data_IF_282100946624
#
_entry.id   IF_282100946624
#
_cell.length_a   1.000
_cell.length_b   1.000
_cell.length_c   1.000
_cell.angle_alpha   90.00
_cell.angle_beta   90.00
_cell.angle_gamma   90.00
#
_symmetry.space_group_name_H-M   'P 1'
#
loop_
_entity.id
_entity.type
_entity.pdbx_description
1 polymer ?
#
# COMPACT_ATOMS: atom_id res chain seq x y z
N UNK A 1 3.73 -24.63 3.48
CA UNK A 1 4.74 -23.34 3.07
C UNK A 1 5.16 -22.42 4.17
N UNK A 2 6.05 -22.15 4.80
CA UNK A 2 6.57 -21.69 5.93
C UNK A 2 5.94 -19.96 6.33
N UNK A 3 5.72 -18.97 7.54
CA UNK A 3 4.69 -17.88 7.86
C UNK A 3 5.85 -17.18 7.46
N UNK A 4 6.82 -16.99 6.84
CA UNK A 4 7.77 -16.03 6.40
C UNK A 4 7.80 -15.83 4.24
N UNK A 5 8.04 -17.17 4.15
CA UNK A 5 7.47 -17.59 2.75
C UNK A 5 6.22 -17.15 2.44
N UNK A 6 5.11 -17.14 2.89
CA UNK A 6 4.05 -16.30 3.03
C UNK A 6 3.62 -14.63 2.90
N UNK A 7 4.51 -14.07 4.28
CA UNK A 7 4.74 -13.13 4.30
C UNK A 7 4.96 -12.11 2.80
N UNK A 8 6.65 -12.81 2.58
CA UNK A 8 7.35 -12.38 1.63
C UNK A 8 6.44 -12.51 0.00
N UNK A 9 6.01 -13.69 -0.27
CA UNK A 9 4.64 -13.77 -1.20
C UNK A 9 3.84 -13.04 -1.43
N UNK A 10 2.84 -12.65 -0.50
CA UNK A 10 2.15 -11.56 -0.53
C UNK A 10 2.18 -10.30 -0.50
N UNK A 11 3.70 -9.70 0.30
CA UNK A 11 4.14 -8.78 -0.18
C UNK A 11 4.35 -8.49 -1.59
N UNK A 12 5.03 -8.91 -1.94
CA UNK A 12 5.67 -8.75 -3.13
C UNK A 12 4.24 -8.92 -4.44
N UNK A 13 3.40 -9.28 -4.17
CA UNK A 13 2.19 -9.87 -4.79
C UNK A 13 1.41 -8.62 -4.67
N UNK A 14 1.13 -8.10 -3.56
CA UNK A 14 0.78 -6.51 -3.46
C UNK A 14 1.43 -5.21 -3.83
N UNK A 15 3.08 -5.34 -3.71
CA UNK A 15 3.89 -4.38 -4.20
C UNK A 15 3.59 -4.30 -5.48
N UNK A 16 3.28 -5.35 -6.66
CA UNK A 16 3.16 -5.47 -8.19
C UNK A 16 2.11 -4.80 -8.57
N UNK A 17 0.69 -5.51 -7.88
CA UNK A 17 -0.59 -5.04 -7.92
C UNK A 17 -0.66 -3.46 -8.21
N UNK A 18 -0.23 -2.86 -6.56
CA UNK A 18 -0.36 -1.68 -6.33
C UNK A 18 0.38 -0.83 -7.45
N UNK A 19 1.68 -1.02 -8.21
CA UNK A 19 2.57 -0.35 -8.68
C UNK A 19 1.83 -0.09 -9.78
N UNK A 20 1.47 -1.13 -10.86
CA UNK A 20 0.66 -1.56 -11.56
C UNK A 20 -0.73 -0.30 -12.03
N UNK A 21 -1.50 -0.26 -10.59
CA UNK A 21 -2.72 0.26 -10.72
C UNK A 21 -2.51 1.94 -10.51
N UNK A 22 -0.72 1.81 -9.75
CA UNK A 22 -0.62 3.40 -9.70
C UNK A 22 0.27 3.71 -11.02
N UNK A 23 0.30 2.96 -11.93
CA UNK A 23 0.93 2.92 -13.45
C UNK A 23 -0.27 3.34 -14.26
N UNK A 24 -1.60 2.63 -14.21
CA UNK A 24 -3.10 2.78 -15.09
C UNK A 24 -3.34 4.21 -14.34
N UNK A 25 -3.51 4.72 -13.29
CA UNK A 25 -3.98 5.51 -12.84
C UNK A 25 -3.17 7.07 -13.13
N UNK A 26 -1.66 7.11 -13.51
CA UNK A 26 -0.88 7.72 -13.57
C UNK A 26 -1.31 7.90 -15.39
N UNK A 27 -1.28 6.62 -16.27
CA UNK A 27 -1.52 7.01 -17.40
C UNK A 27 -3.00 7.65 -17.97
N UNK A 28 -3.68 7.23 -16.86
CA UNK A 28 -5.38 7.95 -17.08
C UNK A 28 -5.43 9.11 -16.85
N UNK A 29 -4.72 9.81 -16.31
CA UNK A 29 -4.66 11.25 -15.41
C UNK A 29 -3.64 12.02 -16.47
N UNK A 30 -2.57 11.88 -16.90
CA UNK A 30 -1.40 12.04 -17.41
C UNK A 30 -0.90 12.21 -18.54
N UNK A 31 -1.17 10.78 -18.87
CA UNK A 31 -0.18 10.11 -20.12
C UNK A 31 1.11 10.43 -20.39
N UNK A 32 1.97 10.36 -20.88
CA UNK A 32 3.18 10.26 -21.25
C UNK A 32 4.00 11.11 -22.42
N UNK A 33 3.05 12.07 -22.63
CA UNK A 33 3.56 12.95 -23.62
C UNK A 33 3.44 14.07 -23.08
N UNK A 34 2.72 14.73 -22.41
CA UNK A 34 3.02 15.89 -22.25
C UNK A 34 3.86 16.19 -21.13
N UNK A 35 4.75 17.25 -20.26
CA UNK A 35 4.92 17.71 -18.80
C UNK A 35 3.81 17.80 -17.92
N UNK A 36 3.97 17.26 -16.94
CA UNK A 36 2.97 16.79 -16.06
C UNK A 36 3.03 17.95 -14.80
N UNK A 37 1.82 18.78 -14.79
CA UNK A 37 1.86 19.80 -13.82
C UNK A 37 1.97 19.55 -12.34
N UNK A 38 3.07 19.63 -11.34
CA UNK A 38 2.90 19.55 -10.08
C UNK A 38 1.65 20.26 -8.97
N UNK A 39 1.92 21.18 -9.29
CA UNK A 39 0.75 22.09 -8.30
C UNK A 39 -0.52 21.98 -9.28
N UNK A 40 -1.70 22.76 -9.08
CA UNK A 40 -2.98 22.95 -9.33
C UNK A 40 -4.18 21.67 -9.15
N UNK A 41 -5.60 21.78 -9.50
CA UNK A 41 -5.90 20.29 -9.46
C UNK A 41 -5.51 19.73 -10.30
N UNK A 42 -5.96 18.53 -10.18
CA UNK A 42 -5.56 17.58 -11.36
C UNK A 42 -3.56 17.14 -11.09
N UNK A 43 -3.03 18.03 -10.19
CA UNK A 43 -1.84 18.09 -10.32
C UNK A 43 -0.82 17.04 -10.10
N UNK A 44 0.18 16.59 -10.13
CA UNK A 44 0.87 15.56 -9.76
C UNK A 44 1.79 15.06 -8.57
N UNK A 45 1.32 16.28 -7.53
CA UNK A 45 0.98 16.64 -5.85
C UNK A 45 -0.10 15.72 -5.03
N UNK A 46 -1.32 16.79 -5.56
CA UNK A 46 -2.40 16.29 -5.20
C UNK A 46 -3.05 14.92 -5.21
N UNK A 47 -2.48 14.02 -6.39
CA UNK A 47 -3.08 12.85 -6.49
C UNK A 47 -2.22 12.19 -5.76
N UNK A 48 -0.94 12.36 -4.81
CA UNK A 48 -0.21 11.34 -4.09
C UNK A 48 -1.77 11.26 -2.80
N UNK A 49 -2.86 11.64 -2.62
CA UNK A 49 -4.01 11.65 -1.53
C UNK A 49 -5.11 10.51 -1.61
N UNK A 50 -5.53 10.93 -2.34
CA UNK A 50 -6.50 10.13 -3.35
C UNK A 50 -5.94 8.81 -3.88
N UNK A 51 -4.53 8.71 -3.85
CA UNK A 51 -3.60 7.10 -4.65
C UNK A 51 -3.68 6.58 -3.50
N UNK A 52 -2.88 6.98 -2.28
CA UNK A 52 -2.70 6.50 -0.83
C UNK A 52 -3.78 5.67 -0.34
N UNK A 53 -4.60 6.52 0.20
CA UNK A 53 -5.36 5.84 0.75
C UNK A 53 -6.31 4.00 0.27
N UNK A 54 -6.63 4.09 -0.72
CA UNK A 54 -6.80 3.02 -1.25
C UNK A 54 -5.74 1.85 -1.68
N UNK A 55 -4.46 2.47 -1.74
CA UNK A 55 -3.48 1.28 -2.09
C UNK A 55 -3.22 0.84 -0.43
N UNK A 56 -2.99 1.64 0.31
CA UNK A 56 -3.15 0.50 2.08
C UNK A 56 -4.49 0.11 2.32
N UNK A 57 -5.81 0.63 2.16
CA UNK A 57 -6.95 -0.01 2.07
C UNK A 57 -6.61 -1.53 1.67
N UNK A 58 -6.62 -1.60 0.38
CA UNK A 58 -6.49 -2.87 -0.35
C UNK A 58 -5.02 -3.74 0.08
N UNK A 59 -3.97 -3.06 0.07
CA UNK A 59 -2.79 -3.68 1.03
C UNK A 59 -3.47 -4.18 2.38
N UNK A 60 -4.09 -3.65 2.48
CA UNK A 60 -4.37 -4.53 4.09
C UNK A 60 -5.37 -5.99 3.86
N UNK A 61 -6.54 -5.53 4.06
CA UNK A 61 -7.73 -5.90 3.61
C UNK A 61 -7.33 -7.73 3.38
N UNK A 62 -7.05 -7.56 1.70
CA UNK A 62 -6.80 -8.25 0.47
C UNK A 62 -5.75 -9.81 1.79
N UNK A 63 -4.74 -9.21 1.78
CA UNK A 63 -3.87 -9.94 2.36
C UNK A 63 -4.34 -10.68 3.94
N UNK A 64 -4.85 -10.05 4.62
CA UNK A 64 -5.40 -9.91 5.49
C UNK A 64 -6.52 -11.45 5.51
N UNK A 65 -7.60 -11.03 4.51
CA UNK A 65 -8.49 -12.05 4.77
C UNK A 65 -7.76 -13.20 4.12
N UNK A 66 -6.63 -13.21 2.99
CA UNK A 66 -6.11 -14.28 2.70
C UNK A 66 -5.53 -15.31 3.63
N UNK A 67 -4.56 -14.34 4.69
CA UNK A 67 -4.20 -14.86 5.83
C UNK A 67 -5.02 -15.88 6.32
N UNK A 68 -6.04 -15.22 7.09
CA UNK A 68 -7.42 -15.64 7.60
C UNK A 68 -7.62 -16.47 7.28
N UNK A 69 -8.08 -16.44 5.92
CA UNK A 69 -8.24 -17.97 5.00
C UNK A 69 -7.17 -19.19 5.68
N UNK A 70 -6.23 -18.48 4.85
CA UNK A 70 -5.10 -19.71 5.35
C UNK A 70 -4.77 -20.55 6.65
N UNK A 71 -4.93 -19.54 7.58
CA UNK A 71 -4.88 -20.42 9.21
C UNK A 71 -6.33 -21.36 8.97
N UNK A 72 -7.61 -20.71 8.74
CA UNK A 72 -8.99 -21.53 9.00
C UNK A 72 -8.76 -22.64 8.09
N UNK A 73 -7.71 -23.22 7.30
CA UNK A 73 -7.58 -24.37 6.51
C UNK A 73 -6.65 -24.81 7.02
N UNK A 74 -5.80 -24.59 8.39
CA UNK A 74 -4.83 -25.20 8.64
C UNK A 74 -3.20 -25.16 7.69
N UNK A 75 -2.78 -24.29 6.56
CA UNK A 75 -1.87 -24.12 5.81
C UNK A 75 -1.05 -23.40 6.38
N UNK A 76 -1.15 -22.18 7.65
CA UNK A 76 -0.43 -21.60 8.11
C UNK A 76 -0.90 -21.74 9.54
N UNK A 77 -0.18 -22.18 10.78
CA UNK A 77 0.26 -22.22 12.13
C UNK A 77 -0.28 -20.40 12.64
N UNK A 78 -1.22 -20.24 13.07
CA UNK A 78 -1.45 -18.41 13.96
C UNK A 78 -2.55 -19.20 14.99
N UNK A 79 -1.99 -18.80 16.26
CA UNK A 79 -3.10 -19.45 17.55
C UNK A 79 -3.74 -18.69 17.93
N UNK A 80 -4.06 -17.31 17.11
CA UNK A 80 -5.17 -16.35 16.99
C UNK A 80 -5.43 -15.21 16.11
N UNK A 81 -6.50 -15.31 15.44
CA UNK A 81 -6.79 -14.63 14.70
C UNK A 81 -7.94 -12.87 14.55
N UNK A 82 -7.39 -11.94 14.97
CA UNK A 82 -8.84 -11.09 15.03
C UNK A 82 -9.73 -11.24 14.13
N UNK A 83 -11.18 -10.25 14.58
CA UNK A 83 -12.22 -10.61 14.06
C UNK A 83 -12.51 -9.52 12.83
N UNK A 84 -13.54 -9.69 11.86
CA UNK A 84 -13.76 -8.86 10.48
C UNK A 84 -13.63 -7.64 11.03
N UNK A 85 -14.24 -7.48 12.18
CA UNK A 85 -14.34 -6.22 12.16
C UNK A 85 -13.22 -5.12 12.75
N UNK A 86 -12.06 -5.83 13.29
CA UNK A 86 -11.35 -5.23 13.83
C UNK A 86 -9.97 -4.86 12.67
N UNK A 87 -10.46 -5.90 11.93
CA UNK A 87 -9.22 -5.90 10.56
C UNK A 87 -9.91 -4.69 9.77
N UNK A 88 -11.25 -4.61 9.03
CA UNK A 88 -11.85 -3.32 8.86
C UNK A 88 -11.34 -2.11 9.67
N UNK A 89 -11.66 -2.08 10.73
CA UNK A 89 -10.83 -0.89 11.45
C UNK A 89 -9.17 -0.93 11.25
N UNK A 90 -8.65 -1.83 11.63
CA UNK A 90 -7.12 -1.46 11.01
C UNK A 90 -6.85 -0.95 9.70
N UNK A 91 -7.75 -1.30 8.76
CA UNK A 91 -7.28 -1.35 6.95
C UNK A 91 -7.88 0.35 7.19
N UNK A 92 -8.98 0.74 7.60
CA UNK A 92 -9.09 2.37 8.01
C UNK A 92 -8.23 3.25 8.30
N UNK A 93 -7.59 2.67 9.70
CA UNK A 93 -6.41 3.37 10.10
C UNK A 93 -4.98 3.28 8.85
N UNK A 94 -4.57 2.28 8.44
CA UNK A 94 -3.92 1.72 7.41
C UNK A 94 -4.02 3.18 6.28
N UNK A 95 -5.15 3.25 5.76
CA UNK A 95 -5.58 3.95 5.16
C UNK A 95 -5.49 5.78 5.20
N UNK A 96 -5.99 6.22 6.31
CA UNK A 96 -6.29 7.47 7.14
C UNK A 96 -4.58 7.93 7.33
N UNK A 97 -3.74 6.65 7.85
CA UNK A 97 -2.18 7.06 7.98
C UNK A 97 -1.49 7.43 6.60
N UNK A 98 -1.92 6.62 5.40
CA UNK A 98 -1.07 6.27 4.10
C UNK A 98 -1.67 7.93 3.67
N UNK A 99 -2.58 7.61 3.82
CA UNK A 99 -3.44 9.38 2.77
C UNK A 99 -2.36 10.63 3.76
N UNK A 100 -2.18 10.27 5.20
CA UNK A 100 -1.23 11.68 6.04
C UNK A 100 -0.03 11.79 5.26
N UNK A 101 0.55 10.39 4.89
CA UNK A 101 2.01 10.53 4.55
C UNK A 101 1.57 11.04 2.68
N UNK A 102 0.64 10.26 2.45
CA UNK A 102 0.64 11.43 0.68
C UNK A 102 0.60 12.32 1.22
N UNK A 103 -0.53 13.45 1.80
CA UNK A 103 -0.61 14.18 1.71
C UNK A 103 1.06 15.32 2.18
N UNK A 104 1.57 14.40 3.25
CA UNK A 104 2.97 15.27 3.66
C UNK A 104 3.87 15.10 2.11
N UNK A 105 3.77 14.15 0.82
CA UNK A 105 4.72 13.78 0.09
C UNK A 105 4.12 15.14 -0.95
N UNK A 106 2.67 15.23 -0.96
CA UNK A 106 2.47 16.29 -1.53
C UNK A 106 2.68 17.89 -1.20
N UNK A 107 3.26 18.05 0.08
CA UNK A 107 3.17 19.82 0.29
C UNK A 107 4.93 19.71 0.33
N UNK A 108 5.65 18.45 0.26
CA UNK A 108 7.14 18.49 -0.22
C UNK A 108 7.32 18.72 -2.01
N UNK A 109 6.06 17.95 -2.83
CA UNK A 109 6.33 18.60 -4.17
C UNK A 109 6.04 19.80 -4.21
N UNK A 110 4.82 20.25 -3.82
CA UNK A 110 4.35 21.73 -3.69
C UNK A 110 5.51 22.99 -2.87
N UNK A 111 5.94 22.29 -1.92
CA UNK A 111 7.65 23.13 -1.57
C UNK A 111 8.68 23.17 -2.52
N UNK A 112 8.57 22.56 -3.19
CA UNK A 112 9.80 22.09 -4.00
C UNK A 112 9.85 23.56 -4.53
N UNK A 113 8.79 24.10 -5.07
CA UNK A 113 8.87 25.30 -6.48
C UNK A 113 8.80 24.74 -7.97
N UNK A 114 9.30 22.85 -8.04
CA UNK A 114 9.34 22.54 -9.50
C UNK A 114 7.50 23.20 -10.22
N UNK A 115 7.58 23.52 -11.51
CA UNK A 115 5.92 23.41 -11.91
C UNK A 115 5.54 22.36 -12.77
N UNK A 116 6.88 21.74 -12.85
CA UNK A 116 6.45 20.59 -14.47
C UNK A 116 7.05 19.36 -13.89
N UNK A 117 7.10 18.12 -14.05
CA UNK A 117 7.90 17.06 -13.89
C UNK A 117 7.98 16.58 -15.73
N UNK A 118 9.00 16.12 -16.51
CA UNK A 118 8.95 15.00 -17.25
C UNK A 118 8.33 13.88 -16.91
N UNK A 119 7.02 13.74 -17.65
CA UNK A 119 6.19 12.32 -17.91
C UNK A 119 6.99 11.34 -17.35
N UNK A 120 7.82 10.62 -17.98
CA UNK A 120 8.72 9.44 -17.56
C UNK A 120 9.42 9.20 -16.02
N UNK A 121 9.97 10.44 -15.87
CA UNK A 121 10.36 10.64 -14.03
C UNK A 121 9.17 10.56 -12.80
N UNK A 122 8.15 11.06 -13.62
CA UNK A 122 7.10 11.24 -13.22
C UNK A 122 5.95 9.87 -12.68
N UNK A 123 6.30 8.99 -13.71
CA UNK A 123 5.29 8.11 -13.82
C UNK A 123 6.46 6.62 -13.33
N UNK A 124 7.77 6.56 -13.21
CA UNK A 124 8.34 5.71 -12.34
C UNK A 124 8.13 6.01 -10.73
N UNK A 125 8.04 7.25 -10.28
CA UNK A 125 7.91 7.64 -9.01
C UNK A 125 6.62 7.46 -8.39
N UNK A 126 5.84 7.88 -9.65
CA UNK A 126 4.05 6.92 -9.05
C UNK A 126 4.18 5.39 -8.76
N UNK A 127 4.61 4.85 -9.44
CA UNK A 127 4.81 3.23 -9.40
C UNK A 127 5.75 2.87 -7.75
N UNK A 128 6.75 3.23 -7.95
CA UNK A 128 7.44 2.92 -6.75
C UNK A 128 6.86 3.32 -5.80
N UNK A 129 6.52 4.50 -5.69
CA UNK A 129 5.54 5.02 -4.74
C UNK A 129 4.30 3.99 -4.29
N UNK A 130 3.38 4.03 -5.22
CA UNK A 130 2.15 2.78 -5.13
C UNK A 130 2.85 1.49 -4.23
N UNK A 131 4.16 0.67 -5.25
CA UNK A 131 4.25 -0.70 -4.89
C UNK A 131 5.25 -0.29 -3.41
N UNK A 132 5.54 0.68 -2.84
CA UNK A 132 6.26 0.69 -1.49
C UNK A 132 5.29 0.72 -0.50
N UNK A 133 4.09 1.45 -0.58
CA UNK A 133 2.87 1.63 0.32
C UNK A 133 2.50 0.18 0.13
N UNK A 134 2.21 -0.13 -0.48
CA UNK A 134 1.70 -1.92 -0.79
C UNK A 134 2.45 -2.52 -0.37
N UNK A 135 3.77 -2.89 -0.37
CA UNK A 135 4.79 -3.50 0.50
C UNK A 135 4.54 -3.44 1.62
N UNK A 136 5.03 -2.07 2.13
CA UNK A 136 4.98 -2.13 3.70
C UNK A 136 3.83 -1.87 4.20
N UNK A 137 2.55 -2.00 3.62
CA UNK A 137 1.20 -2.11 4.58
C UNK A 137 1.44 -3.66 4.47
N UNK A 138 1.34 -4.39 3.69
CA UNK A 138 1.09 -5.77 3.44
C UNK A 138 2.25 -6.25 4.58
N UNK A 139 2.99 -6.64 4.46
CA UNK A 139 4.15 -6.81 5.11
C UNK A 139 4.03 -6.50 6.84
N UNK A 140 3.75 -5.47 7.08
CA UNK A 140 3.70 -4.76 8.66
C UNK A 140 2.32 -5.47 9.05
N UNK A 141 1.17 -5.28 8.52
CA UNK A 141 0.22 -5.99 8.75
C UNK A 141 0.02 -7.87 8.59
N UNK A 142 0.21 -8.40 8.28
CA UNK A 142 0.72 -9.88 7.95
C UNK A 142 1.99 -10.33 9.04
N UNK A 143 3.01 -9.12 9.32
CA UNK A 143 3.82 -9.86 10.68
C UNK A 143 3.21 -9.43 12.01
N UNK A 144 1.95 -8.96 11.96
CA UNK A 144 0.91 -8.75 12.99
C UNK A 144 0.06 -9.52 13.65
N UNK A 145 0.12 -10.05 12.25
CA UNK A 145 -1.31 -11.30 12.51
C UNK A 145 -0.82 -13.03 12.60
N UNK A 146 0.26 -12.70 11.72
CA UNK A 146 0.86 -13.95 11.78
C UNK A 146 2.24 -14.07 12.99
N UNK A 147 2.80 -13.71 13.89
CA UNK A 147 3.73 -13.26 14.38
C UNK A 147 3.20 -14.66 15.74
N UNK A 148 4.70 -15.60 15.82
CA UNK A 148 4.06 -16.34 17.14
C UNK A 148 3.93 -16.12 18.11
N UNK A 149 2.97 -16.51 19.21
CA UNK A 149 2.88 -16.24 20.04
C UNK A 149 3.97 -16.87 21.20
N UNK A 150 5.04 -16.39 21.69
CA UNK A 150 5.70 -17.42 22.75
C UNK A 150 5.14 -18.07 23.23
N UNK A 151 5.26 -19.14 23.29
CA UNK A 151 5.11 -20.60 23.94
C UNK A 151 5.24 -20.11 24.80
N UNK A 152 4.30 -20.37 25.84
CA UNK A 152 4.65 -20.29 27.57
C UNK A 152 4.82 -21.42 28.03
N UNK A 153 6.56 -20.96 28.49
CA UNK A 153 7.36 -21.97 28.93
C UNK A 153 6.22 -22.35 30.70
N UNK A 154 5.94 -23.83 30.50
CA UNK A 154 5.12 -24.13 31.51
C UNK A 154 6.56 -24.66 32.75
#
# INVERSE_FOLDING_TARGET
MGTTAFIARETMVSAVINGAISAAFFLGLFGLRDAVPVTGWGGYAVDFVPQSAPVALMACLVPALLARRAVRTGRIASPELPGVAALFRMALICAALSALLGGGVAMIWIGSGIAALAPLPAFVVKIVYGALIGALVTRRVLQRLLRPTPLAKD
#
